data_IF_719964772164
#
_entry.id   IF_719964772164
#
_cell.length_a   1.000
_cell.length_b   1.000
_cell.length_c   1.000
_cell.angle_alpha   90.00
_cell.angle_beta   90.00
_cell.angle_gamma   90.00
#
_symmetry.space_group_name_H-M   'P 1'
#
loop_
_entity.id
_entity.type
_entity.pdbx_description
1 polymer ?
#
# COMPACT_ATOMS: atom_id res chain seq x y z
N UNK A 1 0.39 -14.82 -14.52
CA UNK A 1 1.16 -13.80 -13.92
C UNK A 1 0.39 -13.45 -12.54
N UNK A 2 0.72 -13.20 -11.91
CA UNK A 2 0.08 -12.86 -10.27
C UNK A 2 0.29 -11.34 -10.07
N UNK A 3 -0.88 -10.62 -9.49
CA UNK A 3 -0.74 -9.24 -9.15
C UNK A 3 -1.28 -8.84 -7.81
N UNK A 4 -0.82 -7.88 -7.13
CA UNK A 4 -1.15 -7.78 -6.24
C UNK A 4 -1.52 -5.88 -5.95
N UNK A 5 -2.81 -5.45 -6.10
CA UNK A 5 -3.51 -4.37 -5.60
C UNK A 5 -3.60 -3.73 -4.56
N UNK A 6 -2.91 -2.73 -4.74
CA UNK A 6 -2.92 -1.76 -3.16
C UNK A 6 -4.30 -0.21 -3.62
N UNK A 7 -5.41 -0.76 -3.36
CA UNK A 7 -6.07 0.54 -3.43
C UNK A 7 -6.75 1.37 -2.53
N UNK A 8 -6.80 2.09 -2.51
CA UNK A 8 -6.98 3.55 -1.33
C UNK A 8 -8.29 3.90 -2.02
N UNK A 9 -9.74 4.06 -1.32
CA UNK A 9 -11.20 4.74 -1.37
C UNK A 9 -11.53 4.51 -3.49
N UNK A 10 -11.92 5.80 -3.85
CA UNK A 10 -11.66 5.61 -5.32
C UNK A 10 -11.49 4.87 -6.49
N UNK A 11 -9.65 4.57 -5.63
CA UNK A 11 -9.00 3.86 -6.94
C UNK A 11 -9.38 2.43 -7.09
N UNK A 12 -10.37 1.52 -6.02
CA UNK A 12 -10.88 0.64 -6.02
C UNK A 12 -11.50 0.28 -7.55
N UNK A 13 -11.91 1.43 -8.14
CA UNK A 13 -12.70 1.04 -9.41
C UNK A 13 -11.73 1.19 -10.52
N UNK A 14 -10.43 2.75 -10.01
CA UNK A 14 -9.62 2.38 -11.55
C UNK A 14 -8.62 0.91 -11.65
N UNK A 15 -8.55 0.56 -9.96
CA UNK A 15 -7.60 -0.39 -10.26
C UNK A 15 -8.20 -1.87 -10.92
N UNK A 16 -9.64 -2.05 -10.21
CA UNK A 16 -10.57 -3.16 -10.90
C UNK A 16 -10.34 -2.99 -12.42
N UNK A 17 -11.04 -2.09 -12.75
CA UNK A 17 -11.22 -1.58 -14.49
C UNK A 17 -9.48 -1.95 -15.19
N UNK A 18 -8.49 -1.61 -14.70
CA UNK A 18 -6.90 -2.12 -14.59
C UNK A 18 -7.09 -3.84 -15.19
N UNK A 19 -7.27 -4.62 -13.78
CA UNK A 19 -7.45 -5.90 -13.50
C UNK A 19 -7.92 -6.42 -14.73
N UNK A 20 -9.03 -5.95 -15.41
CA UNK A 20 -9.93 -6.16 -16.35
C UNK A 20 -9.07 -6.14 -17.96
N UNK A 21 -8.41 -5.03 -18.06
CA UNK A 21 -7.56 -4.66 -19.22
C UNK A 21 -6.10 -5.50 -18.96
N UNK A 22 -5.84 -5.66 -17.88
CA UNK A 22 -4.43 -6.83 -17.53
C UNK A 22 -4.90 -8.32 -17.35
N UNK A 23 -5.86 -8.75 -17.20
CA UNK A 23 -6.82 -10.02 -17.59
C UNK A 23 -6.29 -10.32 -19.02
N UNK A 24 -6.77 -10.03 -19.90
CA UNK A 24 -6.65 -9.36 -21.55
C UNK A 24 -5.15 -9.96 -22.09
N UNK A 25 -4.39 -9.20 -21.46
CA UNK A 25 -3.01 -9.18 -21.01
C UNK A 25 -2.16 -10.33 -20.50
N UNK A 26 -2.57 -11.78 -20.11
CA UNK A 26 -2.47 -12.42 -20.04
C UNK A 26 -2.32 -12.90 -18.32
N UNK A 27 -2.76 -12.04 -17.61
CA UNK A 27 -2.06 -12.12 -15.98
C UNK A 27 -4.22 -12.83 -16.00
N UNK A 28 -3.43 -13.65 -14.78
CA UNK A 28 -4.71 -14.35 -14.11
C UNK A 28 -5.12 -14.83 -12.82
N UNK A 29 -3.82 -14.24 -11.71
CA UNK A 29 -4.49 -14.61 -10.28
C UNK A 29 -4.35 -12.65 -10.05
N UNK A 30 -5.44 -12.45 -9.18
CA UNK A 30 -5.53 -11.25 -8.59
C UNK A 30 -5.61 -11.38 -7.20
N UNK A 31 -4.72 -10.20 -6.34
CA UNK A 31 -4.99 -10.21 -5.08
C UNK A 31 -5.36 -8.70 -4.55
N UNK A 32 -5.83 -7.85 -3.53
CA UNK A 32 -5.79 -6.82 -3.60
C UNK A 32 -5.74 -6.58 -1.95
N UNK A 33 -5.37 -5.52 -1.69
CA UNK A 33 -5.41 -4.74 -0.33
C UNK A 33 -6.19 -3.36 -0.55
N UNK A 34 -7.33 -3.52 -0.27
CA UNK A 34 -8.32 -2.37 0.08
C UNK A 34 -7.75 -1.49 1.47
N UNK A 35 -7.88 -0.51 1.43
CA UNK A 35 -7.64 0.59 2.53
C UNK A 35 -9.36 0.66 3.02
N UNK A 36 -9.85 1.08 2.53
CA UNK A 36 -11.21 1.29 3.27
C UNK A 36 -12.45 -0.02 3.13
N UNK A 37 -13.11 0.15 3.73
CA UNK A 37 -14.74 -0.72 3.50
C UNK A 37 -15.01 -0.79 2.22
N UNK A 38 -15.89 0.79 1.73
CA UNK A 38 -15.76 1.09 0.46
C UNK A 38 -15.15 0.55 -0.69
N UNK A 39 -13.89 0.31 -0.24
CA UNK A 39 -12.87 -0.22 -1.35
C UNK A 39 -13.10 -1.45 -1.94
N UNK A 40 -13.38 -1.65 -0.65
CA UNK A 40 -13.27 -3.84 -0.41
C UNK A 40 -15.01 -4.18 -1.18
N UNK A 41 -15.50 -3.64 -0.59
CA UNK A 41 -17.19 -3.83 -1.45
C UNK A 41 -17.48 -3.66 -2.49
N UNK A 42 -16.56 -2.62 -3.06
CA UNK A 42 -16.28 -2.26 -4.74
C UNK A 42 -16.17 -3.63 -5.41
N UNK A 43 -14.70 -4.36 -5.38
CA UNK A 43 -14.53 -5.25 -5.41
C UNK A 43 -14.91 -6.04 -5.29
N UNK A 44 -15.76 -6.40 -4.48
CA UNK A 44 -16.34 -7.83 -3.76
C UNK A 44 -17.62 -7.73 -4.86
N UNK A 45 -18.21 -6.74 -5.31
CA UNK A 45 -19.31 -6.56 -6.00
C UNK A 45 -19.39 -7.08 -7.42
N UNK A 46 -17.74 -7.10 -7.98
CA UNK A 46 -17.41 -7.10 -9.12
C UNK A 46 -17.48 -8.77 -9.75
N UNK A 47 -17.70 -9.35 -10.68
CA UNK A 47 -17.84 -10.44 -11.24
C UNK A 47 -16.76 -11.27 -12.49
N UNK A 48 -16.16 -9.84 -13.24
CA UNK A 48 -15.56 -10.50 -14.04
C UNK A 48 -13.54 -10.59 -13.41
N UNK A 49 -13.54 -10.02 -12.42
CA UNK A 49 -12.30 -10.37 -11.73
C UNK A 49 -12.64 -11.15 -9.83
N UNK A 50 -12.59 -12.50 -10.57
CA UNK A 50 -12.17 -13.27 -8.84
C UNK A 50 -10.90 -12.77 -8.24
N UNK A 51 -10.76 -12.09 -6.95
CA UNK A 51 -9.86 -11.73 -6.35
C UNK A 51 -9.51 -12.93 -5.20
N UNK A 52 -8.55 -13.52 -5.18
CA UNK A 52 -7.90 -15.16 -4.27
C UNK A 52 -7.80 -14.58 -3.30
N UNK A 53 -7.25 -13.39 -2.49
CA UNK A 53 -7.21 -12.75 -1.81
C UNK A 53 -7.63 -11.28 -1.67
N UNK A 54 -8.18 -10.71 -0.23
CA UNK A 54 -8.75 -9.59 -0.54
C UNK A 54 -8.85 -9.30 1.05
N UNK A 55 -7.80 -8.50 1.30
CA UNK A 55 -7.63 -7.80 2.67
C UNK A 55 -7.98 -6.60 2.61
N UNK A 56 -8.43 -5.66 4.25
CA UNK A 56 -8.81 -4.70 4.45
C UNK A 56 -8.11 -4.25 5.59
N UNK A 57 -7.51 -3.02 5.11
CA UNK A 57 -6.68 -2.49 6.29
C UNK A 57 -7.47 -1.95 7.46
N UNK A 58 -8.51 -1.05 7.93
CA UNK A 58 -9.45 -1.03 8.73
C UNK A 58 -9.41 -1.98 10.08
N UNK A 59 -9.89 -3.19 9.20
CA UNK A 59 -9.85 -4.26 10.13
C UNK A 59 -8.47 -4.57 10.63
N UNK A 60 -7.30 -5.21 9.61
CA UNK A 60 -5.93 -4.85 10.12
C UNK A 60 -5.71 -3.81 11.44
N UNK A 61 -6.25 -2.22 11.01
CA UNK A 61 -6.03 -1.42 12.25
C UNK A 61 -6.28 -1.62 13.41
N UNK A 62 -7.22 -2.28 13.20
CA UNK A 62 -8.45 -2.52 14.56
C UNK A 62 -7.75 -3.80 15.65
N UNK A 63 -6.52 -4.33 15.15
CA UNK A 63 -6.13 -5.58 15.72
C UNK A 63 -5.16 -4.93 16.31
N UNK A 64 -4.61 -3.50 16.75
CA UNK A 64 -3.08 -3.41 17.16
C UNK A 64 -3.79 -3.59 19.08
N UNK A 65 -5.37 -3.04 19.36
CA UNK A 65 -5.02 -3.39 20.46
C UNK A 65 -4.60 -4.74 21.37
N UNK A 66 -4.99 -5.61 20.49
CA UNK A 66 -5.11 -7.19 20.98
C UNK A 66 -3.38 -7.47 20.56
N UNK A 67 -2.81 -6.95 19.87
CA UNK A 67 -1.36 -7.31 19.44
C UNK A 67 -0.04 -6.95 21.23
N UNK A 68 0.46 -7.98 21.28
CA UNK A 68 1.10 -7.95 22.16
C UNK A 68 2.90 -7.29 21.30
N UNK A 69 3.42 -6.28 21.85
CA UNK A 69 4.48 -5.69 21.52
C UNK A 69 5.44 -6.64 21.58
N UNK A 70 6.30 -7.10 20.12
CA UNK A 70 7.63 -7.56 20.11
C UNK A 70 8.78 -7.38 19.51
N UNK A 71 9.10 -6.07 20.57
CA UNK A 71 10.56 -5.30 20.33
C UNK A 71 11.86 -6.37 19.52
N UNK A 72 11.97 -7.75 19.69
CA UNK A 72 12.09 -8.43 18.67
C UNK A 72 12.27 -8.59 17.35
N UNK A 73 10.84 -8.59 17.05
CA UNK A 73 10.78 -8.15 16.01
C UNK A 73 10.87 -6.76 15.33
N UNK A 74 10.62 -5.82 15.99
CA UNK A 74 10.82 -4.60 15.42
C UNK A 74 12.26 -4.21 15.40
N UNK A 75 12.91 -5.07 16.00
CA UNK A 75 14.19 -4.71 15.61
C UNK A 75 14.61 -5.43 14.15
N UNK A 76 14.13 -6.38 14.33
CA UNK A 76 14.24 -7.32 12.55
C UNK A 76 13.72 -6.61 12.01
N UNK A 77 12.69 -6.02 12.07
CA UNK A 77 11.94 -5.31 11.03
C UNK A 77 12.56 -4.14 10.50
N UNK A 78 13.39 -3.20 11.50
CA UNK A 78 13.91 -2.40 11.96
C UNK A 78 15.67 -2.50 10.50
N UNK A 79 16.05 -3.42 11.13
CA UNK A 79 17.24 -3.86 10.16
C UNK A 79 17.20 -4.51 8.94
N UNK A 80 15.91 -5.55 8.31
CA UNK A 80 15.30 -5.32 6.81
C UNK A 80 15.17 -4.59 5.72
N UNK A 81 14.32 -3.53 6.82
CA UNK A 81 13.21 -2.60 6.01
C UNK A 81 13.78 -1.17 6.07
N UNK A 82 14.28 -0.81 7.64
CA UNK A 82 13.96 0.89 8.26
C UNK A 82 14.61 1.76 6.94
N UNK A 83 14.45 2.85 6.88
CA UNK A 83 14.65 3.60 6.30
C UNK A 83 15.11 5.50 6.96
N UNK A 84 16.28 5.53 7.44
CA UNK A 84 17.22 4.57 7.92
C UNK A 84 16.77 3.85 9.20
N UNK A 85 15.70 3.94 10.15
CA UNK A 85 14.71 3.35 11.09
C UNK A 85 13.62 3.14 10.79
N UNK A 86 12.63 3.09 11.78
CA UNK A 86 11.33 2.64 11.44
C UNK A 86 9.99 4.38 11.28
N UNK A 87 10.95 4.91 12.21
CA UNK A 87 9.93 6.60 12.19
C UNK A 87 9.05 6.77 10.89
N UNK A 88 9.91 6.70 9.82
CA UNK A 88 9.03 7.16 8.60
C UNK A 88 8.17 6.73 8.03
N UNK A 89 7.55 5.28 8.74
CA UNK A 89 6.79 4.88 7.90
C UNK A 89 5.65 5.60 9.43
N UNK A 90 5.83 5.92 10.17
CA UNK A 90 4.78 6.16 11.28
C UNK A 90 4.57 7.63 10.64
N UNK A 91 5.59 8.48 10.67
CA UNK A 91 5.79 9.77 10.12
C UNK A 91 4.84 10.42 8.98
N UNK A 92 5.02 9.41 8.07
CA UNK A 92 4.23 9.80 6.74
C UNK A 92 2.76 9.44 6.84
N UNK A 93 2.00 8.87 7.90
CA UNK A 93 0.51 9.06 8.12
C UNK A 93 -0.17 10.17 9.52
N UNK A 94 -0.12 10.60 8.45
CA UNK A 94 -1.01 12.11 9.41
C UNK A 94 -1.79 11.44 10.40
N UNK A 95 -3.12 10.69 9.68
CA UNK A 95 -4.14 9.98 11.09
C UNK A 95 -3.01 9.44 12.40
N UNK A 96 -1.87 8.85 12.00
CA UNK A 96 -1.35 8.56 13.66
C UNK A 96 -0.35 9.28 14.45
N UNK A 97 0.45 9.99 13.32
CA UNK A 97 0.86 11.26 14.33
C UNK A 97 0.22 12.50 14.54
N UNK A 98 -0.62 12.91 13.74
CA UNK A 98 -1.17 14.19 14.52
C UNK A 98 -3.25 13.95 14.92
N UNK A 99 -3.63 12.76 14.85
CA UNK A 99 -5.14 12.82 14.58
C UNK A 99 -5.53 13.26 13.64
N UNK A 100 -4.80 13.72 12.55
CA UNK A 100 -5.54 14.82 11.39
C UNK A 100 -6.55 13.63 10.33
N UNK A 101 -7.72 14.07 10.24
CA UNK A 101 -8.89 13.02 9.16
C UNK A 101 -8.24 14.36 8.11
N UNK A 102 -8.75 14.27 7.09
CA UNK A 102 -8.79 14.81 5.65
C UNK A 102 -9.46 15.96 6.00
N UNK A 103 -9.08 16.80 5.57
CA UNK A 103 -9.51 18.43 5.59
C UNK A 103 -10.42 18.79 7.17
N UNK A 104 -9.20 18.59 8.20
CA UNK A 104 -9.10 18.81 9.74
C UNK A 104 -8.41 19.87 9.71
N UNK A 105 -8.66 21.02 10.59
CA UNK A 105 -7.67 21.54 11.23
C UNK A 105 -6.83 21.39 11.88
N UNK A 106 -5.44 21.65 12.01
CA UNK A 106 -4.26 20.84 12.49
C UNK A 106 -4.91 20.44 13.93
N UNK A 107 -4.54 19.58 14.70
CA UNK A 107 -4.20 19.38 15.88
C UNK A 107 -3.07 18.43 15.97
N UNK A 108 -2.11 19.07 17.13
CA UNK A 108 -0.94 18.37 17.45
C UNK A 108 -0.52 17.05 18.30
N UNK A 109 -1.97 16.85 18.90
CA UNK A 109 -1.61 15.80 19.34
C UNK A 109 -1.77 14.36 18.75
N UNK A 110 -1.52 13.37 18.75
CA UNK A 110 -1.30 12.19 18.43
C UNK A 110 -2.43 11.41 19.30
N UNK A 111 -3.28 10.92 18.31
CA UNK A 111 -4.76 9.94 19.12
C UNK A 111 -4.11 8.65 19.78
N UNK A 112 -2.57 8.29 19.35
CA UNK A 112 -2.18 6.72 19.55
C UNK A 112 -0.91 7.06 20.63
N UNK A 113 -0.96 6.51 21.36
CA UNK A 113 0.48 6.07 22.45
C UNK A 113 1.37 5.37 21.63
N UNK A 114 2.73 5.90 22.22
CA UNK A 114 3.93 5.49 21.47
C UNK A 114 3.56 3.68 21.59
N UNK A 115 3.71 3.21 22.02
CA UNK A 115 3.34 1.67 22.50
C UNK A 115 1.99 0.89 20.91
N UNK A 116 1.03 1.86 20.97
CA UNK A 116 -0.08 1.87 20.08
C UNK A 116 0.65 2.20 18.92
N UNK A 117 1.59 3.43 18.15
CA UNK A 117 2.07 2.73 17.31
C UNK A 117 2.89 2.14 16.93
N UNK A 118 3.74 1.67 17.68
CA UNK A 118 4.38 0.07 17.56
C UNK A 118 3.50 -0.80 16.63
N UNK A 119 2.39 -0.93 18.01
CA UNK A 119 1.93 -2.38 17.91
C UNK A 119 1.21 -2.28 16.47
N UNK A 120 0.96 -0.90 15.86
CA UNK A 120 0.35 -0.60 14.89
C UNK A 120 1.02 -1.05 13.72
N UNK A 121 2.25 -0.17 13.84
CA UNK A 121 3.27 -0.47 12.95
C UNK A 121 3.76 -1.84 12.85
N UNK A 122 3.78 -3.08 13.98
CA UNK A 122 4.35 -4.50 13.81
C UNK A 122 3.11 -5.07 13.05
N UNK A 123 1.66 -5.11 13.58
CA UNK A 123 0.54 -5.92 12.91
C UNK A 123 0.31 -5.44 11.42
N UNK A 124 1.10 -4.20 10.85
CA UNK A 124 0.80 -4.32 9.22
C UNK A 124 1.83 -4.81 8.81
N UNK A 125 2.74 -4.87 9.10
CA UNK A 125 4.35 -5.44 8.94
C UNK A 125 4.22 -6.53 8.82
N UNK A 126 3.44 -7.28 9.83
CA UNK A 126 3.66 -9.16 9.66
C UNK A 126 2.56 -9.30 8.80
N UNK A 127 1.31 -8.56 8.76
CA UNK A 127 0.46 -8.96 7.75
C UNK A 127 0.90 -9.12 6.27
N UNK A 128 1.69 -7.65 6.08
CA UNK A 128 1.88 -7.31 4.79
C UNK A 128 3.05 -8.56 4.42
N UNK A 129 3.82 -8.76 4.99
CA UNK A 129 5.01 -9.74 5.00
C UNK A 129 4.24 -10.96 4.56
N UNK A 130 3.80 -11.55 5.18
CA UNK A 130 2.44 -12.73 5.31
C UNK A 130 1.84 -12.87 3.97
N UNK A 131 1.27 -11.63 3.65
CA UNK A 131 0.62 -11.58 2.65
C UNK A 131 1.25 -11.69 1.37
N UNK A 132 2.60 -10.94 1.51
CA UNK A 132 3.53 -11.45 -0.05
C UNK A 132 4.27 -12.60 0.07
N UNK A 133 4.21 -13.19 1.30
CA UNK A 133 4.96 -14.64 1.03
C UNK A 133 3.71 -15.80 0.37
N UNK A 134 2.82 -15.59 0.86
CA UNK A 134 1.17 -16.29 0.20
C UNK A 134 1.10 -16.30 -1.07
N UNK A 135 0.84 -14.93 -1.60
CA UNK A 135 0.29 -14.34 -2.47
C UNK A 135 1.59 -14.78 -3.67
N UNK A 136 2.79 -14.58 -3.01
CA UNK A 136 4.14 -14.24 -4.17
C UNK A 136 3.09 -13.79 -5.29
N UNK A 137 3.47 -12.17 -5.16
CA UNK A 137 3.00 -11.71 -6.63
C UNK A 137 4.15 -11.11 -7.52
N UNK A 138 3.89 -11.15 -9.08
CA UNK A 138 4.79 -10.89 -10.17
C UNK A 138 4.97 -9.53 -10.12
N UNK A 139 3.97 -8.60 -9.47
CA UNK A 139 3.34 -7.53 -9.42
C UNK A 139 2.95 -6.60 -8.66
N UNK A 140 3.31 -5.86 -7.98
CA UNK A 140 2.46 -4.92 -6.81
C UNK A 140 2.20 -3.55 -7.64
N UNK A 141 0.88 -3.31 -7.82
CA UNK A 141 0.57 -2.18 -8.00
C UNK A 141 -0.01 -1.07 -6.92
N UNK A 142 0.70 -0.20 -6.20
CA UNK A 142 -0.34 1.10 -5.64
C UNK A 142 -0.79 2.36 -6.51
N UNK A 143 -1.84 2.78 -5.95
CA UNK A 143 -1.95 3.77 -6.41
C UNK A 143 -1.75 5.16 -5.63
N UNK A 144 -1.30 5.19 -4.57
CA UNK A 144 -0.53 6.55 -3.93
C UNK A 144 0.10 5.88 -2.78
N UNK A 145 1.26 6.68 -2.24
CA UNK A 145 1.92 6.64 -1.36
C UNK A 145 1.95 7.26 -0.15
N UNK A 146 1.08 7.35 0.97
CA UNK A 146 0.70 8.36 1.71
C UNK A 146 0.36 7.83 3.05
N UNK A 147 0.58 6.41 3.51
CA UNK A 147 0.00 5.85 4.68
C UNK A 147 0.82 4.72 5.33
N UNK A 148 1.02 4.36 6.40
CA UNK A 148 2.23 3.31 7.37
C UNK A 148 2.03 2.31 6.04
N UNK A 149 0.81 1.84 5.57
CA UNK A 149 0.49 0.09 4.79
C UNK A 149 1.09 0.66 3.76
N UNK A 150 0.69 1.62 3.02
CA UNK A 150 1.09 1.67 1.42
C UNK A 150 2.58 1.68 1.52
N UNK A 151 3.28 3.07 2.31
CA UNK A 151 4.80 2.89 2.37
C UNK A 151 5.52 1.43 2.96
N UNK A 152 5.07 0.61 4.01
CA UNK A 152 5.84 -0.68 4.48
C UNK A 152 5.28 -1.55 3.29
N UNK A 153 4.35 -1.70 2.61
CA UNK A 153 3.81 -2.65 1.08
C UNK A 153 4.88 -2.11 0.04
N UNK A 154 5.15 -1.00 -0.38
CA UNK A 154 6.32 -0.95 -1.23
C UNK A 154 7.72 -1.42 -0.84
N UNK A 155 7.83 -0.61 0.46
CA UNK A 155 8.99 -1.00 0.91
C UNK A 155 9.31 -2.94 0.82
N UNK A 156 8.74 -3.67 1.39
CA UNK A 156 8.77 -5.30 1.66
C UNK A 156 8.98 -5.66 0.38
N UNK A 157 7.80 -5.51 -0.63
CA UNK A 157 7.78 -5.50 -1.74
C UNK A 157 8.84 -5.69 -2.88
N UNK A 158 9.33 -4.45 -2.56
CA UNK A 158 10.78 -3.62 -3.51
C UNK A 158 11.92 -4.89 -2.79
N UNK A 159 12.81 -5.11 -1.64
CA UNK A 159 13.62 -6.04 -0.79
C UNK A 159 12.89 -7.12 -1.20
N UNK A 160 12.03 -7.77 -1.24
CA UNK A 160 11.59 -9.41 -2.18
C UNK A 160 11.75 -9.47 -3.56
N UNK A 161 12.30 -8.32 -4.06
CA UNK A 161 12.38 -8.31 -5.68
C UNK A 161 11.27 -8.36 -6.33
N UNK A 162 10.41 -7.63 -5.88
CA UNK A 162 8.66 -7.96 -6.56
C UNK A 162 8.76 -7.10 -7.28
N UNK A 163 8.32 -6.67 -8.58
CA UNK A 163 8.32 -5.72 -9.38
C UNK A 163 6.96 -4.83 -9.33
N UNK A 164 7.10 -3.23 -8.55
CA UNK A 164 6.26 -2.45 -8.00
C UNK A 164 6.18 -0.94 -8.81
N UNK A 165 5.17 -1.14 -9.06
CA UNK A 165 4.63 0.24 -10.45
C UNK A 165 3.80 0.73 -9.16
N UNK A 166 4.06 2.32 -9.50
CA UNK A 166 3.65 3.33 -9.04
C UNK A 166 2.49 3.67 -9.97
N UNK A 167 1.31 3.73 -9.84
CA UNK A 167 -0.20 4.65 -11.19
C UNK A 167 -0.18 5.60 -10.26
N UNK A 168 0.05 6.60 -11.33
CA UNK A 168 -0.34 8.02 -10.75
C UNK A 168 -1.18 8.90 -11.93
N UNK A 169 -2.26 9.46 -11.26
CA UNK A 169 -3.31 9.91 -12.33
C UNK A 169 -3.05 11.40 -12.29
N UNK A 170 -2.61 12.15 -13.44
CA UNK A 170 -2.24 13.51 -13.26
C UNK A 170 -3.59 13.88 -13.38
N UNK A 171 -3.65 15.35 -13.12
CA UNK A 171 -5.20 15.87 -13.41
C UNK A 171 -5.57 16.49 -15.14
N UNK A 172 -4.67 15.62 -15.79
CA UNK A 172 -5.01 15.91 -16.89
C UNK A 172 -5.59 14.60 -17.80
N UNK A 173 -6.94 14.66 -18.40
CA UNK A 173 -7.98 13.77 -19.18
C UNK A 173 -7.17 12.81 -19.90
N UNK A 174 -7.40 11.94 -19.43
CA UNK A 174 -6.63 10.30 -20.54
C UNK A 174 -5.38 10.05 -20.62
N UNK A 175 -4.70 10.54 -19.37
CA UNK A 175 -3.15 10.63 -19.02
C UNK A 175 -3.07 9.69 -17.61
N UNK A 176 -2.31 8.35 -17.59
CA UNK A 176 -1.82 8.34 -16.59
C UNK A 176 -0.34 8.07 -16.83
N UNK A 177 0.58 8.42 -15.44
CA UNK A 177 1.78 7.74 -15.68
C UNK A 177 2.24 6.88 -14.14
N UNK A 178 3.02 5.60 -14.92
CA UNK A 178 3.56 4.61 -14.19
C UNK A 178 5.20 5.04 -13.93
N UNK A 179 5.53 4.99 -13.05
CA UNK A 179 6.65 4.34 -12.28
C UNK A 179 6.89 4.20 -11.15
N UNK A 180 8.20 3.36 -11.20
CA UNK A 180 8.58 2.35 -10.18
C UNK A 180 9.59 2.82 -8.97
N UNK A 181 10.00 4.53 -8.80
CA UNK A 181 10.17 5.03 -7.74
C UNK A 181 9.36 6.11 -7.40
N UNK A 182 8.85 6.34 -6.21
CA UNK A 182 7.99 6.85 -5.61
C UNK A 182 8.87 8.69 -5.55
N UNK A 183 9.89 8.80 -5.75
CA UNK A 183 10.52 10.25 -5.89
C UNK A 183 10.85 10.40 -7.06
N UNK A 184 10.25 9.44 -8.58
CA UNK A 184 10.98 9.50 -9.32
C UNK A 184 9.56 9.17 -10.60
N UNK A 185 10.08 10.22 -11.65
CA UNK A 185 8.58 9.34 -13.10
C UNK A 185 9.75 8.87 -14.05
N UNK A 186 9.61 7.61 -13.29
CA UNK A 186 10.57 6.62 -13.99
C UNK A 186 9.96 6.50 -15.62
N UNK A 187 11.13 6.16 -16.52
CA UNK A 187 10.77 6.43 -17.93
C UNK A 187 10.53 8.14 -18.63
N UNK A 188 10.25 8.80 -17.85
CA UNK A 188 10.37 10.10 -18.68
C UNK A 188 11.73 10.53 -18.53
N UNK A 189 12.81 9.98 -17.80
CA UNK A 189 14.07 10.91 -18.12
C UNK A 189 14.70 10.82 -19.39
N UNK A 190 14.07 9.06 -20.18
CA UNK A 190 14.94 9.13 -21.45
C UNK A 190 14.03 10.43 -22.56
N UNK A 191 12.92 10.67 -22.20
CA UNK A 191 11.94 11.36 -23.29
C UNK A 191 13.12 12.73 -23.15
N UNK A 192 13.20 13.50 -21.81
CA UNK A 192 14.57 14.38 -21.01
C UNK A 192 15.72 14.88 -21.78
N UNK A 193 16.25 13.86 -21.85
CA UNK A 193 17.09 13.56 -22.70
C UNK A 193 17.39 13.55 -24.17
N UNK A 194 15.95 13.75 -24.67
CA UNK A 194 15.67 13.64 -26.49
C UNK A 194 15.53 15.46 -26.61
N UNK A 195 15.14 15.81 -25.93
CA UNK A 195 14.61 17.50 -25.40
C UNK A 195 16.23 18.48 -25.32
#
# INVERSE_FOLDING_TARGET
MKILFFLQRNFARFGHALAVNLKKEGFNKFSAYAQLRLAKEILENQNDIKYEQLLLDEDIHKEYKKEKLDYEFLRKLEVDYGIPNLWPYITTDRTLMYSILPREYPSDKPMYSHEDMLRILQIKAKIIIKLLEETKPDYVFLSFIGTTSSMLLYHIARKMKIKTILIYLPGIKNLLSLTEDYNRLSFSEKIFERI
#
